data_IF_942072937038
#
_entry.id   IF_942072937038
#
_cell.length_a   1.000
_cell.length_b   1.000
_cell.length_c   1.000
_cell.angle_alpha   90.00
_cell.angle_beta   90.00
_cell.angle_gamma   90.00
#
_symmetry.space_group_name_H-M   'P 1'
#
loop_
_entity.id
_entity.type
_entity.pdbx_description
1 polymer ?
#
# COMPACT_ATOMS: atom_id res chain seq x y z
N UNK A 1 2.36 20.79 -0.81
CA UNK A 1 2.13 20.53 -1.63
C UNK A 1 1.41 18.94 -2.04
N UNK A 2 0.29 19.03 -1.84
CA UNK A 2 -0.71 17.85 -2.02
C UNK A 2 -0.63 16.92 -3.12
N UNK A 3 0.17 15.90 -3.19
CA UNK A 3 0.55 15.10 -4.69
C UNK A 3 -0.66 14.25 -4.71
N UNK A 4 -1.91 14.80 -5.76
CA UNK A 4 -2.41 14.10 -5.84
C UNK A 4 -2.22 12.51 -6.80
N UNK A 5 -2.01 11.69 -5.80
CA UNK A 5 -1.56 10.36 -6.18
C UNK A 5 -2.54 9.70 -7.66
N UNK A 6 -1.80 10.04 -8.66
CA UNK A 6 -2.52 9.58 -10.09
C UNK A 6 -2.19 8.15 -9.86
N UNK A 7 -3.29 7.27 -10.22
CA UNK A 7 -3.33 5.87 -10.17
C UNK A 7 -2.10 5.99 -11.50
N UNK A 8 -1.07 4.91 -11.72
CA UNK A 8 -0.24 4.65 -12.38
C UNK A 8 -0.81 3.48 -13.60
N UNK A 9 -0.92 4.25 -14.53
CA UNK A 9 -0.83 3.26 -15.38
C UNK A 9 0.51 2.11 -16.19
N UNK A 10 0.28 0.93 -15.97
CA UNK A 10 1.24 -0.29 -16.59
C UNK A 10 1.20 0.14 -17.97
N UNK A 11 2.85 0.38 -18.55
CA UNK A 11 3.05 0.55 -19.80
C UNK A 11 2.40 -0.61 -20.91
N UNK A 12 2.73 -1.98 -20.55
CA UNK A 12 2.37 -3.20 -21.29
C UNK A 12 1.65 -3.76 -20.79
N UNK A 13 0.49 -3.99 -19.95
CA UNK A 13 -0.45 -4.52 -19.41
C UNK A 13 -1.67 -3.78 -19.40
N UNK A 14 -1.54 -2.42 -19.29
CA UNK A 14 -2.51 -0.85 -19.14
C UNK A 14 -3.43 -1.08 -17.83
N UNK A 15 -3.10 -2.10 -17.08
CA UNK A 15 -4.23 -2.33 -15.69
C UNK A 15 -3.13 -1.01 -14.63
N UNK A 16 -4.32 0.18 -14.03
CA UNK A 16 -3.46 0.82 -12.96
C UNK A 16 -3.19 0.25 -11.61
N UNK A 17 -2.49 1.02 -11.35
CA UNK A 17 -1.89 0.40 -10.02
C UNK A 17 -1.61 1.85 -9.01
N UNK A 18 -2.14 1.23 -7.75
CA UNK A 18 -1.52 2.33 -6.61
C UNK A 18 -0.33 2.16 -6.42
N UNK A 19 0.51 3.63 -6.69
CA UNK A 19 2.01 3.45 -5.82
C UNK A 19 2.04 4.66 -5.21
N UNK A 20 2.30 4.19 -3.88
CA UNK A 20 2.73 5.17 -2.63
C UNK A 20 4.22 4.92 -1.73
N UNK A 21 4.93 6.09 -1.54
CA UNK A 21 5.68 5.71 -0.90
C UNK A 21 5.65 5.29 0.89
N UNK A 22 5.95 4.20 1.15
CA UNK A 22 5.89 4.18 2.75
C UNK A 22 6.79 5.39 3.66
N UNK A 23 6.28 6.05 4.24
CA UNK A 23 7.03 7.09 5.53
C UNK A 23 7.95 6.05 6.29
N UNK A 24 9.33 7.23 5.97
CA UNK A 24 10.30 6.01 6.70
C UNK A 24 9.98 5.78 7.83
N UNK A 25 9.48 6.19 8.74
CA UNK A 25 9.03 6.06 10.42
C UNK A 25 8.43 4.85 10.34
N UNK A 26 7.83 4.27 9.12
CA UNK A 26 6.86 2.90 9.52
C UNK A 26 7.29 1.97 8.32
N UNK A 27 8.60 2.16 7.98
CA UNK A 27 9.34 1.17 7.25
C UNK A 27 9.52 -0.35 7.74
N UNK A 28 9.99 0.39 8.77
CA UNK A 28 10.11 -0.75 9.21
C UNK A 28 9.28 -1.84 10.38
N UNK A 29 8.13 -1.31 10.36
CA UNK A 29 6.88 -1.79 11.09
C UNK A 29 5.85 -2.68 9.40
N UNK A 30 5.99 -1.97 8.39
CA UNK A 30 5.54 -2.52 6.93
C UNK A 30 6.48 -3.53 6.08
N UNK A 31 8.08 -3.32 6.65
CA UNK A 31 8.95 -4.17 5.82
C UNK A 31 8.99 -4.03 4.16
N UNK A 32 8.63 -2.78 3.89
CA UNK A 32 8.32 -2.10 1.91
C UNK A 32 9.05 -0.85 2.31
N UNK A 33 9.21 -0.41 1.27
CA UNK A 33 9.48 0.90 0.94
C UNK A 33 8.96 1.55 -0.13
N UNK A 34 8.16 0.60 -0.95
CA UNK A 34 6.99 1.22 -1.89
C UNK A 34 5.73 0.31 -1.65
N UNK A 35 4.43 0.71 -1.52
CA UNK A 35 3.48 0.29 -1.27
C UNK A 35 2.93 0.63 -2.60
N UNK A 36 2.76 -0.82 -3.50
CA UNK A 36 2.57 -1.11 -4.76
C UNK A 36 1.37 -1.95 -4.92
N UNK A 37 -0.11 -1.15 -5.45
CA UNK A 37 -1.16 -2.22 -5.25
C UNK A 37 -1.64 -2.56 -6.71
N UNK A 38 -2.05 -3.45 -7.15
CA UNK A 38 -3.06 -4.15 -8.54
C UNK A 38 -4.47 -3.31 -8.18
N UNK A 39 -4.84 -2.45 -9.19
CA UNK A 39 -6.13 -2.15 -8.69
C UNK A 39 -7.63 -2.87 -9.77
N UNK A 40 -6.47 -3.77 -10.72
CA UNK A 40 -7.19 -4.75 -11.52
C UNK A 40 -8.39 -4.42 -12.44
N UNK A 41 -8.27 -3.31 -13.22
CA UNK A 41 -8.39 -2.73 -14.01
C UNK A 41 -7.73 -1.77 -15.42
N UNK A 42 -8.31 -1.54 -16.51
CA UNK A 42 -7.75 -0.94 -17.40
C UNK A 42 -8.46 0.15 -17.26
N UNK A 43 -9.51 0.81 -16.97
CA UNK A 43 -10.88 1.38 -17.36
C UNK A 43 -10.95 2.81 -16.39
N UNK A 44 -10.40 3.89 -16.53
CA UNK A 44 -9.86 4.90 -15.33
C UNK A 44 -11.07 5.25 -14.48
N UNK A 45 -12.51 4.88 -15.59
CA UNK A 45 -14.00 5.48 -14.97
C UNK A 45 -14.06 3.93 -13.35
N UNK A 46 -13.30 2.54 -13.52
CA UNK A 46 -13.44 2.00 -12.44
C UNK A 46 -12.15 2.27 -11.76
N UNK A 47 -10.80 2.70 -12.13
CA UNK A 47 -9.75 2.37 -11.81
C UNK A 47 -9.48 3.90 -10.56
N UNK A 48 -10.72 4.90 -10.47
CA UNK A 48 -10.84 5.92 -9.45
C UNK A 48 -11.05 5.71 -8.23
N UNK A 49 -12.72 4.76 -8.54
CA UNK A 49 -13.05 4.44 -7.16
C UNK A 49 -12.56 3.97 -6.44
N UNK A 50 -11.86 2.71 -7.49
CA UNK A 50 -10.89 1.61 -6.12
C UNK A 50 -9.26 1.98 -6.04
N UNK A 51 -8.87 3.11 -6.92
CA UNK A 51 -7.86 3.54 -6.15
C UNK A 51 -8.11 4.67 -4.98
N UNK A 52 -9.34 5.35 -5.03
CA UNK A 52 -9.68 5.76 -3.58
C UNK A 52 -9.79 5.06 -2.38
N UNK A 53 -11.04 3.63 -2.55
CA UNK A 53 -10.87 2.82 -1.69
C UNK A 53 -9.56 2.43 -1.10
N UNK A 54 -8.69 1.89 -2.34
CA UNK A 54 -7.10 1.47 -1.43
C UNK A 54 -6.31 2.53 -0.83
N UNK A 55 -6.44 3.41 -1.16
CA UNK A 55 -5.89 4.75 -0.76
C UNK A 55 -6.39 4.82 0.78
N UNK A 56 -7.52 5.05 0.89
CA UNK A 56 -7.89 4.89 2.31
C UNK A 56 -7.63 3.82 3.19
N UNK A 57 -7.68 2.48 2.79
CA UNK A 57 -6.94 1.27 3.01
C UNK A 57 -5.50 1.53 3.83
N UNK A 58 -4.88 1.95 2.78
CA UNK A 58 -3.50 2.40 2.79
C UNK A 58 -2.85 3.38 4.02
N UNK A 59 -4.00 4.51 3.86
CA UNK A 59 -3.70 5.67 4.94
C UNK A 59 -4.12 4.94 6.78
N UNK A 60 -5.06 4.00 6.40
CA UNK A 60 -5.45 3.20 7.66
C UNK A 60 -4.31 2.44 8.27
N UNK A 61 -3.63 1.74 7.50
CA UNK A 61 -2.44 1.20 8.44
C UNK A 61 -1.50 1.58 8.20
N UNK A 62 -1.12 2.75 7.19
CA UNK A 62 -0.20 3.45 7.58
C UNK A 62 -0.41 4.46 9.34
N UNK A 63 -1.52 4.66 9.70
CA UNK A 63 -2.08 5.51 11.00
C UNK A 63 -1.94 4.30 11.91
N UNK A 64 -2.41 3.33 11.79
CA UNK A 64 -2.03 2.04 13.01
C UNK A 64 -0.35 1.85 12.73
N UNK A 65 0.08 1.38 12.05
CA UNK A 65 1.58 1.27 11.73
C UNK A 65 2.33 2.25 12.66
N UNK A 66 1.86 3.86 12.37
CA UNK A 66 2.52 4.81 13.45
C UNK A 66 1.69 4.96 14.86
N UNK A 67 0.75 4.77 14.95
CA UNK A 67 0.37 4.67 16.52
C UNK A 67 1.02 3.44 17.56
N UNK A 68 1.60 2.05 16.11
CA UNK A 68 2.28 1.27 16.75
C UNK A 68 3.46 1.77 17.42
N UNK A 69 4.21 2.75 16.33
CA UNK A 69 5.47 3.27 16.51
C UNK A 69 4.96 4.28 17.77
N UNK A 70 4.07 5.22 18.08
CA UNK A 70 4.24 6.09 18.92
C UNK A 70 3.83 5.38 20.20
N UNK A 71 3.23 4.30 20.61
CA UNK A 71 3.15 3.48 21.55
C UNK A 71 4.12 1.97 22.57
N UNK A 72 5.34 2.36 21.32
CA UNK A 72 6.34 1.53 22.21
C UNK A 72 7.53 2.34 21.54
N UNK A 73 8.35 2.53 23.23
CA UNK A 73 9.80 2.98 23.12
C UNK A 73 10.72 1.91 22.20
N UNK A 74 11.40 2.45 20.89
CA UNK A 74 12.75 1.59 20.52
C UNK A 74 12.76 0.38 20.75
N UNK A 75 12.48 -0.26 20.51
CA UNK A 75 13.00 -2.05 20.27
C UNK A 75 13.02 -1.94 18.63
N UNK A 76 14.16 -1.85 17.74
CA UNK A 76 14.71 -2.79 16.55
C UNK A 76 14.09 -3.25 15.55
N UNK A 77 14.54 -3.21 13.95
CA UNK A 77 14.36 -3.70 13.31
C UNK A 77 15.25 -5.07 13.83
N UNK A 78 14.10 -5.89 13.76
CA UNK A 78 14.41 -7.07 13.25
C UNK A 78 13.39 -8.39 13.97
N UNK A 79 12.11 -7.82 14.15
CA UNK A 79 10.75 -8.33 14.45
C UNK A 79 9.56 -8.20 13.21
N UNK A 80 9.94 -8.91 12.47
CA UNK A 80 8.80 -9.42 11.36
C UNK A 80 7.68 -10.19 11.30
N UNK A 81 7.34 -10.46 12.73
CA UNK A 81 6.06 -11.68 12.35
C UNK A 81 4.67 -11.02 11.86
N UNK A 82 4.95 -11.42 10.49
CA UNK A 82 3.35 -12.49 10.50
C UNK A 82 1.98 -11.06 10.42
N UNK A 83 2.08 -10.26 9.80
CA UNK A 83 0.38 -10.09 9.51
C UNK A 83 -0.01 -9.92 7.90
N UNK A 84 1.64 -10.50 6.83
CA UNK A 84 1.12 -9.95 5.54
C UNK A 84 0.89 -12.02 5.19
N UNK A 85 0.21 -12.44 5.74
CA UNK A 85 -0.83 -13.69 5.42
C UNK A 85 -1.81 -13.93 5.47
N UNK A 86 -2.36 -13.39 4.15
CA UNK A 86 -3.62 -13.51 3.99
C UNK A 86 -3.98 -12.60 2.36
N UNK A 87 -3.05 -11.87 1.55
CA UNK A 87 -3.12 -11.14 0.55
C UNK A 87 -2.05 -11.34 -0.51
N UNK A 88 -1.99 -12.44 -0.60
CA UNK A 88 -1.19 -12.72 -1.63
C UNK A 88 -1.79 -14.02 -2.82
N UNK A 89 -2.90 -14.22 -2.44
CA UNK A 89 -3.71 -15.28 -3.50
C UNK A 89 -4.97 -15.00 -4.08
N UNK A 90 -5.04 -13.70 -4.16
CA UNK A 90 -6.04 -12.86 -5.35
C UNK A 90 -5.20 -12.47 -6.71
N UNK A 91 -4.14 -12.80 -6.95
CA UNK A 91 -3.73 -12.10 -8.51
C UNK A 91 -2.69 -12.65 -8.81
N UNK A 92 -2.79 -14.28 -9.12
CA UNK A 92 -2.13 -15.22 -10.09
C UNK A 92 -3.11 -16.41 -10.30
N UNK A 93 -4.42 -16.02 -10.70
CA UNK A 93 -5.27 -17.21 -11.08
C UNK A 93 -6.49 -16.72 -11.80
N UNK A 94 -6.16 -15.89 -13.43
CA UNK A 94 -6.87 -16.46 -14.41
C UNK A 94 -6.46 -16.16 -15.78
#
# INVERSE_FOLDING_TARGET
MHVMTKPWKHPRSGIFYLRREVPEDIRLIIGKREWKVSLRTRDFATARPRFASELIRCEDIFFAAREQLAGRPRVLASDAPKLADRWAQAVLES
#
